data_IF_298365163472
#
_entry.id   IF_298365163472
#
_cell.length_a   1.000
_cell.length_b   1.000
_cell.length_c   1.000
_cell.angle_alpha   90.00
_cell.angle_beta   90.00
_cell.angle_gamma   90.00
#
_symmetry.space_group_name_H-M   'P 1'
#
loop_
_entity.id
_entity.type
_entity.pdbx_description
1 polymer ?
#
# COMPACT_ATOMS: atom_id res chain seq x y z
N UNK A 1 -35.80 66.04 32.58
CA UNK A 1 -35.30 67.02 33.42
C UNK A 1 -36.32 67.12 35.06
N UNK A 2 -37.25 66.65 34.58
CA UNK A 2 -37.96 66.75 36.14
C UNK A 2 -37.30 65.76 37.63
N UNK A 3 -36.87 64.51 37.15
CA UNK A 3 -35.99 63.58 38.09
C UNK A 3 -34.70 64.16 38.37
N UNK A 4 -34.20 65.58 37.96
CA UNK A 4 -33.38 65.95 38.54
C UNK A 4 -33.30 67.10 39.70
N UNK A 5 -34.55 67.54 39.41
CA UNK A 5 -35.44 68.40 40.46
C UNK A 5 -35.61 67.42 41.65
N UNK A 6 -36.05 66.24 41.69
CA UNK A 6 -36.61 65.07 43.03
C UNK A 6 -35.19 65.07 43.80
N UNK A 7 -34.02 64.49 43.16
CA UNK A 7 -32.31 64.26 43.75
C UNK A 7 -32.24 65.61 44.68
N UNK A 8 -31.86 66.78 43.58
CA UNK A 8 -31.84 67.82 44.40
C UNK A 8 -32.78 67.82 45.67
N UNK A 9 -34.29 68.39 45.77
CA UNK A 9 -34.85 68.20 46.96
C UNK A 9 -34.76 67.12 48.04
N UNK A 10 -34.81 65.90 47.65
CA UNK A 10 -34.13 64.97 48.74
C UNK A 10 -32.66 65.28 49.44
N UNK A 11 -32.15 65.90 48.62
CA UNK A 11 -30.60 66.39 49.12
C UNK A 11 -30.51 67.09 49.79
N UNK A 12 -31.52 68.76 49.52
CA UNK A 12 -31.53 69.69 50.17
C UNK A 12 -32.27 69.30 51.22
N UNK A 13 -33.68 68.42 51.56
CA UNK A 13 -34.42 68.05 52.91
C UNK A 13 -33.51 66.81 53.56
N UNK A 14 -32.49 66.24 53.33
CA UNK A 14 -31.18 65.80 54.24
C UNK A 14 -30.44 66.52 54.73
N UNK A 15 -29.71 67.46 53.93
CA UNK A 15 -28.85 68.51 54.38
C UNK A 15 -28.89 69.42 55.56
N UNK A 16 -30.35 69.89 54.93
CA UNK A 16 -31.68 70.99 56.04
C UNK A 16 -31.77 69.85 57.10
N UNK A 17 -32.08 68.19 57.26
CA UNK A 17 -32.05 67.31 58.54
C UNK A 17 -31.04 67.17 59.32
N UNK A 18 -29.69 67.07 58.82
CA UNK A 18 -28.78 67.61 59.54
C UNK A 18 -28.12 68.57 59.92
N UNK A 19 -28.85 69.79 59.82
CA UNK A 19 -28.51 71.00 60.12
C UNK A 19 -29.46 71.31 61.38
N UNK A 20 -30.10 69.96 61.71
CA UNK A 20 -31.06 70.83 62.80
C UNK A 20 -32.52 71.24 62.28
N UNK A 21 -32.47 71.71 61.41
CA UNK A 21 -33.52 72.62 60.72
C UNK A 21 -34.75 71.90 60.28
N UNK A 22 -35.21 71.38 61.63
CA UNK A 22 -36.56 70.57 61.50
C UNK A 22 -38.08 70.93 59.93
N UNK A 23 -38.00 72.21 59.83
CA UNK A 23 -39.18 72.04 59.97
C UNK A 23 -38.95 72.75 57.97
N UNK A 24 -37.88 73.07 57.61
CA UNK A 24 -37.27 73.14 56.22
C UNK A 24 -37.08 71.91 55.64
N UNK A 25 -36.39 71.07 56.65
CA UNK A 25 -36.06 69.73 55.90
C UNK A 25 -37.57 69.10 55.47
N UNK A 26 -38.71 69.29 56.20
CA UNK A 26 -39.86 68.30 55.48
C UNK A 26 -40.43 68.78 54.71
N UNK A 27 -40.41 70.11 54.23
CA UNK A 27 -41.10 71.00 53.10
C UNK A 27 -40.10 70.55 52.15
N UNK A 28 -38.69 70.90 52.20
CA UNK A 28 -37.81 69.78 50.97
C UNK A 28 -38.30 68.24 50.81
N UNK A 29 -38.46 67.54 51.69
CA UNK A 29 -38.86 65.95 51.70
C UNK A 29 -40.47 65.63 51.26
N UNK A 30 -41.22 66.58 51.42
CA UNK A 30 -42.52 66.52 50.81
C UNK A 30 -42.50 66.98 49.57
N UNK A 31 -41.90 67.35 49.19
CA UNK A 31 -41.75 67.76 47.62
C UNK A 31 -40.89 66.71 47.00
N UNK A 32 -40.05 66.35 47.91
CA UNK A 32 -38.50 65.20 47.07
C UNK A 32 -40.30 63.69 46.89
N UNK A 33 -40.96 63.64 48.00
CA UNK A 33 -42.24 62.23 47.66
C UNK A 33 -43.10 62.76 46.31
N UNK A 34 -43.69 64.12 46.00
CA UNK A 34 -44.28 64.06 45.11
C UNK A 34 -43.80 64.15 43.85
N UNK A 35 -42.56 64.11 43.44
CA UNK A 35 -41.95 63.58 42.17
C UNK A 35 -41.53 62.26 41.65
N UNK A 36 -41.94 62.20 40.28
CA UNK A 36 -42.52 60.35 39.57
C UNK A 36 -41.03 59.53 40.46
N UNK A 37 -40.01 59.84 40.83
CA UNK A 37 -39.03 59.02 40.81
C UNK A 37 -39.24 58.12 41.90
N UNK A 38 -39.49 56.66 41.71
CA UNK A 38 -39.82 55.26 42.81
C UNK A 38 -38.38 55.18 43.53
N UNK A 39 -37.54 55.47 43.13
CA UNK A 39 -36.14 55.64 43.98
C UNK A 39 -36.06 56.67 45.22
N UNK A 40 -36.11 57.85 44.47
CA UNK A 40 -36.38 59.04 45.17
C UNK A 40 -37.32 59.13 46.41
N UNK A 41 -38.32 58.74 45.52
CA UNK A 41 -39.44 58.53 46.98
C UNK A 41 -39.54 57.89 48.25
N UNK A 42 -39.09 56.84 47.84
CA UNK A 42 -38.61 55.87 48.79
C UNK A 42 -37.69 56.05 49.95
N UNK A 43 -36.36 56.73 49.30
CA UNK A 43 -35.29 57.46 50.20
C UNK A 43 -36.11 58.42 50.72
N UNK A 44 -37.02 59.34 50.28
CA UNK A 44 -37.73 61.00 51.11
C UNK A 44 -38.45 60.36 52.37
N UNK A 45 -39.22 59.41 52.10
CA UNK A 45 -40.06 58.55 53.40
C UNK A 45 -38.99 57.92 54.04
N UNK A 46 -38.07 57.44 53.88
CA UNK A 46 -37.53 56.71 54.57
C UNK A 46 -36.33 58.15 55.21
N UNK A 47 -36.07 59.40 55.00
CA UNK A 47 -36.05 60.65 55.85
C UNK A 47 -36.68 61.23 56.82
N UNK A 48 -38.15 60.72 56.04
CA UNK A 48 -39.70 61.73 56.70
C UNK A 48 -39.72 60.51 58.21
N UNK A 49 -39.88 59.23 57.74
CA UNK A 49 -39.58 58.26 59.02
C UNK A 49 -38.57 58.83 60.05
N UNK A 50 -37.13 59.44 59.87
CA UNK A 50 -36.44 59.38 60.86
C UNK A 50 -36.41 60.73 61.36
N UNK A 51 -37.21 61.28 60.71
CA UNK A 51 -37.75 62.92 61.32
C UNK A 51 -38.61 63.12 62.36
N UNK A 52 -39.81 62.25 61.65
CA UNK A 52 -41.28 61.48 63.14
C UNK A 52 -40.50 60.88 63.89
N UNK A 53 -39.67 60.10 63.80
CA UNK A 53 -39.14 59.84 64.64
C UNK A 53 -38.07 60.84 66.11
N UNK A 54 -37.51 61.25 65.24
CA UNK A 54 -37.09 62.52 66.60
C UNK A 54 -37.95 63.42 66.74
N UNK A 55 -39.19 63.88 66.30
CA UNK A 55 -40.22 64.53 66.51
C UNK A 55 -40.80 63.81 67.70
N UNK A 56 -41.11 62.45 68.17
CA UNK A 56 -41.55 60.86 69.15
C UNK A 56 -42.95 61.19 68.45
N UNK A 57 -43.38 61.35 67.25
CA UNK A 57 -44.50 61.27 66.69
C UNK A 57 -44.73 59.79 66.03
N UNK A 58 -45.47 58.62 66.82
CA UNK A 58 -45.10 57.18 66.34
C UNK A 58 -45.79 56.64 65.15
N UNK A 59 -46.90 57.50 64.73
CA UNK A 59 -47.70 56.84 64.42
C UNK A 59 -47.83 57.70 62.98
N UNK A 60 -47.07 58.90 62.17
CA UNK A 60 -46.47 59.67 61.11
C UNK A 60 -45.36 58.73 60.75
N UNK A 61 -44.96 58.32 61.77
CA UNK A 61 -43.48 57.90 61.40
C UNK A 61 -43.54 56.00 61.24
N UNK A 62 -44.50 55.20 61.49
CA UNK A 62 -45.07 53.87 61.01
C UNK A 62 -45.43 54.27 59.25
N UNK A 63 -46.73 55.31 59.31
CA UNK A 63 -47.02 55.31 57.76
C UNK A 63 -45.79 55.37 57.12
N UNK A 64 -45.55 56.74 57.08
CA UNK A 64 -44.07 56.55 56.22
C UNK A 64 -42.77 55.88 56.07
N UNK A 65 -42.52 54.56 57.08
CA UNK A 65 -41.88 53.51 57.06
C UNK A 65 -42.90 52.43 55.99
N UNK A 66 -43.92 52.19 55.89
CA UNK A 66 -44.52 51.48 55.39
C UNK A 66 -44.81 51.79 54.48
N UNK A 67 -45.00 52.73 53.45
CA UNK A 67 -44.90 53.65 52.50
C UNK A 67 -43.52 53.40 51.76
N UNK A 68 -42.29 53.80 52.11
CA UNK A 68 -40.71 53.50 52.06
C UNK A 68 -40.44 51.81 51.64
N UNK A 69 -41.25 50.91 52.70
CA UNK A 69 -41.18 49.61 52.13
C UNK A 69 -41.95 49.02 51.71
N UNK A 70 -43.23 49.55 50.74
CA UNK A 70 -44.00 49.24 49.61
C UNK A 70 -43.21 49.72 48.74
N UNK A 71 -42.69 50.72 48.38
CA UNK A 71 -41.93 51.44 47.43
C UNK A 71 -40.47 50.79 47.43
N UNK A 72 -39.76 50.42 48.20
CA UNK A 72 -38.69 49.26 48.13
C UNK A 72 -38.96 48.32 47.58
N UNK A 73 -39.79 47.42 47.92
CA UNK A 73 -40.22 46.17 47.30
C UNK A 73 -40.62 45.89 45.61
N UNK A 74 -41.35 47.38 45.16
CA UNK A 74 -41.32 47.61 43.97
C UNK A 74 -40.04 47.76 43.20
N UNK A 75 -39.26 48.70 43.75
CA UNK A 75 -37.38 48.29 43.24
C UNK A 75 -36.74 47.45 43.04
N UNK A 76 -37.30 46.49 44.20
CA UNK A 76 -36.06 45.30 44.29
C UNK A 76 -37.11 44.31 43.18
N UNK A 77 -38.63 44.54 42.49
CA UNK A 77 -38.98 43.63 41.47
C UNK A 77 -38.43 44.01 40.23
N UNK A 78 -37.97 45.15 40.18
CA UNK A 78 -37.52 46.30 38.78
C UNK A 78 -36.42 45.53 38.58
N UNK A 79 -35.42 45.79 40.06
CA UNK A 79 -33.87 45.48 39.64
C UNK A 79 -33.46 43.65 39.57
N UNK A 80 -34.28 42.99 40.19
CA UNK A 80 -34.35 41.80 39.64
C UNK A 80 -34.50 41.44 38.53
N UNK A 81 -35.85 41.90 37.87
CA UNK A 81 -36.34 41.71 36.56
C UNK A 81 -34.77 42.53 35.59
N UNK A 82 -34.60 43.10 35.53
CA UNK A 82 -33.66 43.90 34.97
C UNK A 82 -32.02 43.34 35.01
N UNK A 83 -31.57 42.61 36.36
CA UNK A 83 -30.54 41.41 36.40
C UNK A 83 -30.72 40.57 35.69
N UNK A 84 -31.57 39.68 36.00
CA UNK A 84 -32.21 38.00 35.09
C UNK A 84 -32.37 38.79 33.62
N UNK A 85 -32.90 39.50 32.93
CA UNK A 85 -33.03 40.20 31.86
C UNK A 85 -31.54 40.12 31.63
N UNK A 86 -30.69 41.00 31.90
CA UNK A 86 -28.86 40.93 31.51
C UNK A 86 -28.36 38.94 31.66
N UNK A 87 -28.91 38.95 32.93
CA UNK A 87 -28.09 37.15 32.80
C UNK A 87 -28.60 36.47 31.71
N UNK A 88 -29.58 36.86 31.20
CA UNK A 88 -30.31 36.10 29.97
C UNK A 88 -29.79 36.15 29.06
N UNK A 89 -29.73 37.59 28.65
CA UNK A 89 -28.86 37.99 27.37
C UNK A 89 -27.41 37.56 27.44
N UNK A 90 -26.37 37.50 28.34
CA UNK A 90 -25.27 37.22 28.47
C UNK A 90 -24.90 35.57 28.59
N UNK A 91 -25.93 34.74 28.87
CA UNK A 91 -26.01 33.11 28.55
C UNK A 91 -26.52 33.09 27.24
N UNK A 92 -27.26 33.74 26.71
CA UNK A 92 -27.62 33.46 25.35
C UNK A 92 -26.36 33.66 24.31
N UNK A 93 -25.52 34.97 24.52
CA UNK A 93 -24.57 35.43 23.60
C UNK A 93 -23.31 34.08 24.00
N UNK A 94 -23.19 33.74 25.13
CA UNK A 94 -22.36 32.39 25.69
C UNK A 94 -22.45 31.37 24.33
N UNK A 95 -23.47 31.39 24.76
CA UNK A 95 -23.89 29.96 23.78
C UNK A 95 -24.21 30.18 22.69
N UNK A 96 -24.00 30.95 21.93
CA UNK A 96 -23.96 31.04 20.76
C UNK A 96 -23.07 31.45 20.69
N UNK A 97 -21.66 31.75 21.27
CA UNK A 97 -20.14 32.00 21.11
C UNK A 97 -19.95 30.31 21.45
N UNK A 98 -20.59 29.85 21.91
CA UNK A 98 -19.91 28.34 21.86
C UNK A 98 -20.07 27.45 20.69
N UNK A 99 -21.29 27.35 20.20
CA UNK A 99 -22.02 26.69 19.18
C UNK A 99 -21.14 27.24 17.82
N UNK A 100 -21.20 28.46 17.60
CA UNK A 100 -19.94 29.34 16.60
C UNK A 100 -19.03 28.55 16.42
N UNK A 101 -18.05 28.42 17.95
CA UNK A 101 -16.69 27.49 17.75
C UNK A 101 -16.85 26.32 17.68
N UNK A 102 -17.63 25.66 18.25
CA UNK A 102 -18.02 23.87 17.50
C UNK A 102 -18.27 24.13 16.33
N UNK A 103 -19.10 25.04 15.33
CA UNK A 103 -19.10 24.62 13.85
C UNK A 103 -18.09 25.12 13.17
N UNK A 104 -17.06 25.59 13.62
CA UNK A 104 -15.92 26.43 13.26
C UNK A 104 -14.91 25.24 13.16
N UNK A 105 -14.72 24.38 14.24
CA UNK A 105 -13.83 23.04 14.71
C UNK A 105 -14.10 22.31 13.86
N UNK A 106 -16.01 21.82 13.92
CA UNK A 106 -16.63 20.80 12.67
C UNK A 106 -15.93 20.91 10.94
N UNK A 107 -15.70 22.25 10.74
CA UNK A 107 -15.52 22.84 9.68
C UNK A 107 -14.14 23.00 9.13
N UNK A 108 -13.44 23.03 10.41
CA UNK A 108 -11.93 22.92 10.46
C UNK A 108 -11.55 21.47 10.35
N UNK A 109 -12.23 20.39 10.82
CA UNK A 109 -11.80 19.39 10.91
C UNK A 109 -12.18 18.51 9.60
N UNK A 110 -13.35 18.86 8.69
CA UNK A 110 -13.76 18.30 7.50
C UNK A 110 -12.73 18.53 6.76
N UNK A 111 -12.44 19.83 6.58
CA UNK A 111 -11.34 20.52 5.88
C UNK A 111 -9.98 19.55 5.59
N UNK A 112 -9.60 19.65 6.62
CA UNK A 112 -8.08 18.52 7.37
C UNK A 112 -8.56 17.14 6.85
N UNK A 113 -9.94 16.77 6.94
CA UNK A 113 -10.12 15.22 6.28
C UNK A 113 -10.10 15.36 4.75
N UNK A 114 -10.48 16.23 4.17
CA UNK A 114 -10.20 16.36 2.64
C UNK A 114 -9.29 16.40 2.36
N UNK A 115 -8.25 17.44 2.96
CA UNK A 115 -6.64 17.22 2.75
C UNK A 115 -5.98 16.25 2.89
N UNK A 116 -6.10 15.16 3.59
CA UNK A 116 -5.72 13.71 4.27
C UNK A 116 -6.03 12.69 2.99
N UNK A 117 -6.96 13.30 2.34
CA UNK A 117 -7.69 12.17 1.58
C UNK A 117 -7.28 12.68 0.63
N UNK A 118 -7.11 13.71 0.02
CA UNK A 118 -6.57 13.99 -1.41
C UNK A 118 -4.94 13.80 -1.28
N UNK A 119 -4.23 14.16 -0.48
CA UNK A 119 -2.89 13.56 -0.25
C UNK A 119 -2.81 11.56 -0.18
N UNK A 120 -3.56 11.66 -0.02
CA UNK A 120 -3.64 9.97 -0.36
C UNK A 120 -3.90 9.25 -1.53
N UNK A 121 -4.55 10.36 -2.22
CA UNK A 121 -4.99 9.81 -3.65
C UNK A 121 -3.98 10.34 -4.68
N UNK A 122 -3.28 11.47 -4.12
CA UNK A 122 -1.83 12.17 -4.67
C UNK A 122 -0.96 10.86 -5.17
N UNK A 123 -0.96 10.28 -3.79
CA UNK A 123 0.29 9.29 -3.43
C UNK A 123 0.07 8.39 -3.70
N UNK A 124 -1.37 7.42 -4.24
CA UNK A 124 -1.51 6.64 -4.80
C UNK A 124 -0.85 6.89 -6.45
N UNK A 125 -1.98 7.69 -6.96
CA UNK A 125 -1.42 7.83 -8.03
C UNK A 125 0.18 8.46 -8.54
N UNK A 126 1.02 8.54 -7.57
CA UNK A 126 2.60 9.04 -7.33
C UNK A 126 2.73 7.52 -7.80
N UNK A 127 2.58 6.95 -6.71
CA UNK A 127 3.25 5.19 -6.44
C UNK A 127 2.72 4.69 -8.13
N UNK A 128 1.61 4.75 -9.17
CA UNK A 128 0.79 3.72 -10.08
C UNK A 128 2.04 4.66 -11.09
N UNK A 129 2.37 5.56 -10.99
CA UNK A 129 2.95 7.01 -11.98
C UNK A 129 4.46 5.89 -11.88
N UNK A 130 5.01 6.26 -10.75
CA UNK A 130 6.36 5.45 -10.68
C UNK A 130 6.72 4.10 -11.39
N UNK A 131 5.44 3.18 -10.50
CA UNK A 131 5.37 1.54 -10.85
C UNK A 131 5.34 1.95 -12.60
N UNK A 132 4.40 2.45 -13.06
CA UNK A 132 4.16 2.28 -14.80
C UNK A 132 5.64 2.84 -15.17
N UNK A 133 5.66 4.14 -14.56
CA UNK A 133 7.75 4.41 -15.62
C UNK A 133 8.92 3.16 -15.40
N UNK A 134 8.92 2.84 -13.80
CA UNK A 134 9.74 1.78 -13.84
C UNK A 134 9.26 0.39 -14.52
N UNK A 135 8.29 -0.16 -14.33
CA UNK A 135 7.50 -1.11 -15.69
C UNK A 135 8.27 -1.12 -17.13
N UNK A 136 8.02 0.01 -17.71
CA UNK A 136 8.44 0.62 -19.41
C UNK A 136 9.92 0.49 -19.24
N UNK A 137 10.80 1.07 -18.62
CA UNK A 137 12.33 0.49 -19.00
C UNK A 137 12.47 -0.84 -18.84
N UNK A 138 11.95 -1.64 -17.96
CA UNK A 138 12.05 -2.96 -17.84
C UNK A 138 11.87 -3.80 -18.98
N UNK A 139 10.43 -3.10 -19.78
CA UNK A 139 9.57 -3.47 -20.88
C UNK A 139 11.03 -3.66 -22.12
N UNK A 140 11.52 -2.35 -21.92
CA UNK A 140 12.51 -2.25 -22.99
C UNK A 140 13.74 -2.99 -23.01
N UNK A 141 14.15 -3.30 -21.72
CA UNK A 141 14.99 -4.27 -21.95
C UNK A 141 14.92 -5.89 -22.14
N UNK A 142 13.98 -6.15 -21.67
CA UNK A 142 13.22 -7.60 -21.88
C UNK A 142 13.36 -7.72 -23.81
N UNK A 143 12.64 -6.72 -23.95
CA UNK A 143 12.09 -6.65 -25.68
C UNK A 143 14.11 -6.31 -26.53
N UNK A 144 14.71 -6.24 -25.60
CA UNK A 144 16.03 -5.81 -26.42
C UNK A 144 16.48 -7.18 -26.16
N UNK A 145 16.46 -7.63 -25.12
CA UNK A 145 16.88 -9.42 -24.99
C UNK A 145 16.36 -9.94 -26.17
N UNK A 146 15.27 -10.14 -25.62
CA UNK A 146 14.56 -11.13 -27.07
C UNK A 146 14.89 -10.65 -28.86
N UNK A 147 15.63 -9.30 -29.39
CA UNK A 147 15.61 -9.49 -30.55
C UNK A 147 17.15 -9.80 -30.48
N UNK A 148 18.09 -10.04 -29.35
CA UNK A 148 19.27 -10.13 -29.67
C UNK A 148 19.35 -11.88 -29.67
N UNK A 149 18.41 -12.50 -29.00
CA UNK A 149 18.31 -13.93 -29.21
C UNK A 149 17.98 -14.07 -30.17
N UNK A 150 16.64 -13.68 -30.72
CA UNK A 150 16.17 -13.50 -32.14
C UNK A 150 17.69 -13.78 -33.38
N UNK A 151 18.14 -13.00 -33.34
CA UNK A 151 19.51 -12.68 -33.94
C UNK A 151 20.16 -14.00 -33.83
N UNK A 152 20.77 -14.51 -33.11
CA UNK A 152 21.26 -15.54 -32.84
C UNK A 152 21.22 -16.85 -32.64
N UNK A 153 19.84 -16.93 -32.57
CA UNK A 153 19.00 -18.01 -33.09
C UNK A 153 18.71 -18.37 -34.30
N UNK A 154 18.46 -17.34 -35.28
CA UNK A 154 18.77 -17.19 -36.63
C UNK A 154 20.22 -17.25 -37.53
N UNK A 155 21.33 -16.49 -36.66
CA UNK A 155 22.42 -17.31 -36.94
C UNK A 155 23.14 -18.87 -36.75
N UNK A 156 22.50 -19.37 -35.58
CA UNK A 156 22.60 -20.76 -35.69
C UNK A 156 22.27 -21.30 -36.75
N UNK A 157 20.77 -21.28 -36.58
CA UNK A 157 19.51 -22.21 -38.06
C UNK A 157 20.56 -21.87 -39.44
N UNK A 158 21.42 -20.83 -39.87
CA UNK A 158 22.05 -20.96 -40.81
C UNK A 158 23.33 -21.26 -40.14
N UNK A 159 24.05 -21.56 -39.46
CA UNK A 159 25.80 -22.09 -38.91
C UNK A 159 24.92 -23.56 -39.32
N UNK A 160 23.80 -24.24 -39.02
CA UNK A 160 23.33 -25.50 -38.94
C UNK A 160 23.27 -26.45 -39.97
N UNK A 161 22.69 -25.00 -41.34
CA UNK A 161 21.83 -25.68 -42.12
C UNK A 161 23.55 -25.39 -43.55
N UNK A 162 24.60 -25.01 -42.77
CA UNK A 162 25.66 -25.06 -43.73
C UNK A 162 26.97 -25.99 -43.18
N UNK A 163 26.19 -26.55 -41.96
CA UNK A 163 27.09 -27.99 -41.41
C UNK A 163 26.53 -29.14 -41.65
N UNK A 164 25.41 -28.82 -41.78
CA UNK A 164 24.44 -30.15 -42.66
C UNK A 164 24.91 -30.23 -44.41
N UNK A 165 25.10 -29.41 -45.01
CA UNK A 165 25.62 -29.45 -46.59
C UNK A 165 27.18 -29.73 -46.47
N UNK A 166 28.07 -29.78 -45.39
CA UNK A 166 28.94 -30.18 -44.99
C UNK A 166 29.30 -31.56 -44.73
N UNK A 167 28.32 -32.40 -44.65
CA UNK A 167 28.19 -33.58 -43.77
C UNK A 167 28.64 -34.69 -44.18
N UNK A 168 29.69 -34.67 -45.30
CA UNK A 168 30.62 -36.16 -45.74
C UNK A 168 31.27 -36.79 -45.52
N UNK A 169 31.80 -35.86 -44.53
CA UNK A 169 33.61 -36.45 -44.16
C UNK A 169 33.73 -36.30 -42.59
N UNK A 170 33.37 -36.26 -41.16
CA UNK A 170 33.69 -36.13 -39.94
C UNK A 170 32.94 -35.71 -38.79
N UNK A 171 33.28 -37.21 -37.77
CA UNK A 171 32.27 -37.08 -36.05
C UNK A 171 32.17 -35.77 -36.18
N UNK A 172 32.66 -34.96 -36.00
CA UNK A 172 33.66 -33.75 -35.25
C UNK A 172 32.22 -32.82 -35.51
N UNK A 173 31.57 -32.63 -36.51
CA UNK A 173 30.68 -31.67 -37.32
C UNK A 173 29.23 -32.30 -36.93
N UNK A 174 29.07 -33.55 -36.40
CA UNK A 174 28.01 -33.94 -35.43
C UNK A 174 27.87 -33.59 -34.43
N UNK A 175 29.01 -33.81 -33.61
CA UNK A 175 29.11 -33.10 -32.20
C UNK A 175 28.47 -31.85 -32.11
N UNK A 176 29.06 -30.83 -33.02
CA UNK A 176 29.24 -29.27 -33.20
C UNK A 176 27.53 -29.12 -33.46
N UNK A 177 26.89 -29.90 -34.23
CA UNK A 177 25.40 -29.73 -34.60
C UNK A 177 24.73 -29.62 -33.31
N UNK A 178 25.28 -31.15 -32.65
CA UNK A 178 23.95 -31.38 -31.54
C UNK A 178 24.44 -29.49 -29.93
N UNK A 179 25.53 -29.58 -30.32
CA UNK A 179 25.84 -28.16 -29.54
C UNK A 179 24.87 -27.11 -30.33
N UNK A 180 25.41 -27.02 -31.24
CA UNK A 180 24.38 -25.82 -31.81
C UNK A 180 22.91 -26.13 -31.44
N UNK A 181 22.38 -27.19 -31.84
CA UNK A 181 20.75 -27.38 -31.59
C UNK A 181 20.43 -27.24 -30.01
N UNK A 182 21.38 -27.85 -29.29
CA UNK A 182 21.24 -27.59 -27.39
C UNK A 182 21.36 -25.72 -27.35
N UNK A 183 22.06 -25.01 -28.21
CA UNK A 183 21.99 -23.10 -27.84
C UNK A 183 20.63 -23.08 -28.44
N UNK A 184 20.22 -23.53 -29.43
CA UNK A 184 18.95 -22.67 -30.22
C UNK A 184 17.88 -23.32 -28.77
N UNK A 185 17.70 -24.42 -28.59
CA UNK A 185 16.81 -24.74 -27.35
C UNK A 185 16.67 -24.21 -26.08
N UNK A 186 18.33 -23.97 -25.86
CA UNK A 186 18.31 -23.20 -24.81
C UNK A 186 17.83 -21.51 -24.76
N UNK A 187 18.07 -20.90 -25.80
CA UNK A 187 17.88 -19.59 -26.19
C UNK A 187 16.08 -19.13 -26.31
N UNK A 188 15.61 -20.41 -26.98
CA UNK A 188 14.56 -20.32 -27.52
C UNK A 188 13.31 -20.38 -25.76
N UNK A 189 13.99 -21.44 -25.00
CA UNK A 189 13.42 -21.50 -23.62
C UNK A 189 13.66 -20.23 -22.86
N UNK A 190 14.51 -19.84 -23.50
CA UNK A 190 15.27 -17.99 -22.64
C UNK A 190 13.97 -17.29 -22.89
N UNK A 191 13.83 -16.91 -24.09
CA UNK A 191 13.02 -16.30 -25.23
C UNK A 191 11.26 -16.29 -24.42
N UNK A 192 11.03 -17.69 -24.17
CA UNK A 192 9.62 -17.92 -23.52
C UNK A 192 9.18 -17.69 -22.60
N UNK A 193 10.35 -17.92 -21.46
CA UNK A 193 10.17 -16.74 -19.94
C UNK A 193 10.36 -15.56 -19.82
N UNK A 194 11.50 -14.98 -20.67
CA UNK A 194 11.10 -13.45 -21.39
C UNK A 194 10.01 -12.90 -21.61
N UNK A 195 9.53 -13.63 -22.69
CA UNK A 195 8.08 -13.24 -23.13
C UNK A 195 6.86 -13.43 -21.78
N UNK A 196 7.10 -14.32 -21.26
CA UNK A 196 5.88 -14.64 -20.17
C UNK A 196 6.02 -13.42 -18.82
N UNK A 197 7.69 -13.10 -18.78
CA UNK A 197 7.66 -12.32 -17.95
C UNK A 197 7.34 -10.55 -18.47
N UNK A 198 7.40 -9.92 -19.80
CA UNK A 198 6.99 -9.36 -20.33
C UNK A 198 5.69 -9.12 -20.66
N UNK A 199 4.80 -10.35 -20.57
CA UNK A 199 3.39 -10.26 -20.11
C UNK A 199 2.60 -9.89 -18.91
N UNK A 200 3.14 -10.66 -18.06
CA UNK A 200 3.39 -10.02 -16.29
C UNK A 200 3.39 -8.69 -16.38
N UNK A 201 4.26 -7.85 -17.20
CA UNK A 201 4.44 -6.53 -16.97
C UNK A 201 3.47 -5.79 -17.86
N UNK A 202 2.48 -6.15 -18.55
CA UNK A 202 1.60 -5.42 -19.53
C UNK A 202 1.95 -5.50 -20.95
N UNK A 203 2.64 -6.08 -21.64
CA UNK A 203 3.69 -6.20 -22.67
C UNK A 203 2.71 -7.16 -23.42
N UNK A 204 2.81 -6.53 -25.07
CA UNK A 204 2.30 -7.58 -26.05
C UNK A 204 3.28 -7.63 -26.99
N UNK A 205 3.65 -8.59 -27.22
CA UNK A 205 4.90 -9.25 -28.57
C UNK A 205 4.18 -10.53 -29.28
N UNK A 206 2.85 -9.80 -30.31
CA UNK A 206 2.65 -10.47 -30.78
C UNK A 206 3.43 -12.30 -30.97
N UNK A 207 2.21 -13.41 -31.45
CA UNK A 207 2.98 -14.77 -30.58
C UNK A 207 3.62 -15.25 -31.90
N UNK A 208 4.71 -14.85 -31.84
CA UNK A 208 5.68 -15.62 -33.17
C UNK A 208 6.87 -15.75 -32.89
N UNK A 209 6.95 -16.77 -31.50
CA UNK A 209 7.54 -17.43 -31.31
C UNK A 209 7.51 -18.53 -32.08
N UNK A 210 8.43 -18.88 -33.15
CA UNK A 210 8.14 -20.18 -34.07
C UNK A 210 7.85 -21.69 -33.42
N UNK A 211 7.48 -22.47 -33.81
CA UNK A 211 7.01 -23.38 -33.31
C UNK A 211 7.74 -24.78 -32.86
N UNK A 212 9.09 -24.22 -32.72
CA UNK A 212 10.12 -25.77 -31.87
C UNK A 212 9.38 -25.82 -30.63
N UNK A 213 8.47 -27.52 -30.77
CA UNK A 213 7.54 -28.31 -30.20
C UNK A 213 8.05 -28.23 -29.18
N UNK A 214 7.07 -27.21 -28.09
CA UNK A 214 7.03 -27.31 -26.80
C UNK A 214 7.73 -28.26 -26.06
N UNK A 215 7.10 -29.40 -26.25
CA UNK A 215 7.42 -30.55 -25.92
C UNK A 215 9.04 -30.69 -26.07
N UNK A 216 9.96 -30.35 -26.60
CA UNK A 216 11.36 -30.31 -27.30
C UNK A 216 12.18 -29.59 -25.56
N UNK A 217 11.44 -28.23 -25.70
CA UNK A 217 11.81 -27.38 -24.80
C UNK A 217 11.24 -27.77 -23.19
N UNK A 218 10.57 -28.42 -22.69
CA UNK A 218 10.32 -28.73 -21.78
C UNK A 218 11.22 -30.12 -21.24
N UNK A 219 11.39 -30.94 -22.34
CA UNK A 219 11.95 -32.27 -21.82
C UNK A 219 13.77 -31.43 -21.56
N UNK A 220 13.89 -31.01 -22.70
CA UNK A 220 15.67 -30.27 -22.71
C UNK A 220 15.66 -29.43 -21.33
N UNK A 221 14.30 -28.76 -20.47
CA UNK A 221 14.60 -28.04 -19.39
C UNK A 221 14.64 -28.96 -17.73
N UNK A 222 14.21 -30.21 -18.32
CA UNK A 222 14.16 -31.78 -17.19
C UNK A 222 15.82 -32.35 -17.56
N UNK A 223 15.91 -32.64 -18.32
CA UNK A 223 17.24 -32.51 -18.90
C UNK A 223 18.71 -31.74 -18.52
N UNK A 224 18.02 -30.62 -18.43
CA UNK A 224 19.16 -29.66 -17.72
C UNK A 224 18.97 -29.93 -16.14
N UNK A 225 18.00 -29.75 -15.23
CA UNK A 225 17.54 -30.17 -13.99
C UNK A 225 18.12 -31.71 -13.40
N UNK A 226 17.77 -32.58 -14.47
CA UNK A 226 18.79 -33.94 -14.09
C UNK A 226 20.42 -33.86 -14.17
N UNK A 227 20.73 -32.92 -15.17
CA UNK A 227 22.19 -32.30 -15.30
C UNK A 227 23.10 -31.60 -14.27
N UNK A 228 21.62 -31.05 -13.32
CA UNK A 228 22.66 -29.65 -12.11
C UNK A 228 21.37 -30.97 -10.68
N UNK A 229 21.13 -31.69 -10.81
CA UNK A 229 20.87 -32.26 -9.33
C UNK A 229 19.51 -31.96 -8.78
N UNK A 230 19.02 -30.85 -9.46
CA UNK A 230 18.09 -30.27 -9.07
C UNK A 230 16.46 -31.05 -8.85
N UNK A 231 16.83 -32.02 -9.91
CA UNK A 231 15.23 -32.87 -9.81
C UNK A 231 15.35 -34.01 -8.98
N UNK A 232 14.01 -34.00 -8.39
CA UNK A 232 13.76 -34.79 -6.97
C UNK A 232 12.63 -36.39 -7.81
N UNK A 233 13.23 -37.33 -8.17
CA UNK A 233 11.92 -37.90 -8.88
C UNK A 233 13.14 -38.86 -9.71
N UNK A 234 12.06 -39.96 -9.87
CA UNK A 234 12.37 -41.25 -10.97
C UNK A 234 11.89 -40.81 -12.35
N UNK A 235 12.71 -40.92 -13.32
CA UNK A 235 12.41 -40.97 -14.86
C UNK A 235 11.09 -41.96 -14.71
N UNK A 236 10.29 -41.43 -15.49
CA UNK A 236 8.60 -42.77 -15.91
C UNK A 236 9.55 -43.15 -17.54
N UNK A 237 8.45 -44.52 -17.45
CA UNK A 237 9.24 -45.12 -19.47
C UNK A 237 9.48 -44.05 -20.10
N UNK A 238 7.92 -43.33 -19.84
CA UNK A 238 7.01 -42.48 -21.19
C UNK A 238 8.55 -41.04 -21.17
N UNK A 239 8.86 -40.51 -19.87
CA UNK A 239 9.78 -39.43 -19.89
C UNK A 239 11.20 -39.62 -20.28
N UNK A 240 11.50 -41.01 -20.97
CA UNK A 240 13.04 -41.96 -21.34
C UNK A 240 12.70 -41.88 -22.75
N UNK A 241 11.42 -42.21 -23.32
CA UNK A 241 10.65 -42.08 -25.11
C UNK A 241 11.11 -40.21 -25.47
N UNK A 242 10.74 -39.62 -24.87
CA UNK A 242 10.54 -38.27 -24.62
C UNK A 242 12.07 -37.81 -24.69
N UNK A 243 13.04 -38.46 -23.96
CA UNK A 243 14.36 -37.76 -23.89
C UNK A 243 15.50 -38.57 -24.86
N UNK A 244 14.81 -40.28 -25.59
CA UNK A 244 14.94 -40.16 -26.94
C UNK A 244 14.77 -39.57 -27.92
N UNK A 245 13.57 -38.79 -28.00
CA UNK A 245 13.70 -38.27 -29.45
C UNK A 245 14.02 -36.96 -29.29
N UNK A 246 14.27 -36.53 -27.81
CA UNK A 246 15.36 -34.91 -28.19
C UNK A 246 16.95 -35.50 -28.02
N UNK A 247 16.95 -36.53 -28.09
CA UNK A 247 18.24 -37.15 -28.29
C UNK A 247 18.79 -37.20 -29.71
N UNK A 248 17.68 -38.27 -30.45
CA UNK A 248 17.97 -38.10 -31.87
C UNK A 248 17.47 -37.08 -32.79
N UNK A 249 16.76 -35.88 -31.79
CA UNK A 249 16.86 -34.38 -32.35
C UNK A 249 18.03 -33.67 -32.30
N UNK A 250 18.73 -33.55 -31.01
CA UNK A 250 19.61 -32.96 -30.93
C UNK A 250 21.33 -33.71 -31.64
N UNK A 251 21.30 -34.38 -31.74
CA UNK A 251 22.27 -35.44 -32.84
C UNK A 251 22.40 -36.43 -33.56
N UNK A 252 21.30 -35.92 -34.10
CA UNK A 252 20.72 -36.38 -36.02
C UNK A 252 20.67 -37.82 -35.33
N UNK A 253 19.89 -38.67 -34.92
CA UNK A 253 19.04 -39.60 -35.02
C UNK A 253 20.40 -40.59 -33.95
N UNK A 254 20.95 -40.17 -33.01
CA UNK A 254 22.03 -41.23 -32.73
C UNK A 254 21.81 -42.32 -31.71
N UNK A 255 20.58 -42.57 -31.44
CA UNK A 255 19.93 -43.73 -30.94
C UNK A 255 19.87 -44.32 -31.93
N UNK A 256 18.92 -44.15 -33.03
CA UNK A 256 18.72 -45.41 -34.10
C UNK A 256 19.67 -45.62 -34.85
N UNK A 257 21.00 -44.74 -34.58
CA UNK A 257 22.38 -44.74 -35.22
C UNK A 257 22.93 -46.23 -34.32
N UNK A 258 22.57 -46.13 -32.69
CA UNK A 258 23.45 -46.78 -32.06
C UNK A 258 22.48 -48.21 -31.87
N UNK A 259 21.60 -48.28 -32.50
CA UNK A 259 20.82 -49.22 -32.20
C UNK A 259 21.21 -50.64 -33.67
N UNK A 260 21.29 -49.34 -35.05
CA UNK A 260 21.69 -49.81 -36.20
C UNK A 260 23.19 -50.78 -36.25
N UNK A 261 23.99 -50.06 -35.38
CA UNK A 261 25.67 -50.43 -35.55
C UNK A 261 25.92 -51.26 -34.39
N UNK A 262 24.98 -51.10 -33.25
CA UNK A 262 25.37 -52.02 -32.52
C UNK A 262 24.03 -52.62 -31.60
N UNK A 263 23.33 -53.85 -32.09
CA UNK A 263 22.14 -54.43 -32.03
C UNK A 263 21.95 -55.02 -30.21
N UNK A 264 22.81 -55.34 -30.35
CA UNK A 264 22.82 -56.32 -29.08
C UNK A 264 22.98 -55.08 -27.77
N UNK A 265 22.70 -53.47 -27.92
CA UNK A 265 22.78 -52.71 -26.81
C UNK A 265 21.16 -52.71 -26.39
N UNK A 266 21.39 -52.61 -25.27
CA UNK A 266 19.75 -53.13 -24.48
C UNK A 266 19.31 -51.55 -23.93
N UNK A 267 17.77 -51.01 -24.08
CA UNK A 267 17.25 -49.57 -23.47
C UNK A 267 18.23 -49.36 -22.30
N UNK A 268 18.54 -49.94 -21.50
CA UNK A 268 19.19 -49.36 -20.14
C UNK A 268 20.63 -48.88 -21.09
N UNK A 269 21.48 -49.62 -21.72
CA UNK A 269 22.49 -49.00 -22.45
C UNK A 269 22.44 -47.80 -23.19
N UNK A 270 21.50 -47.76 -24.15
CA UNK A 270 21.24 -46.43 -24.64
C UNK A 270 21.05 -45.38 -23.70
N UNK A 271 20.06 -45.46 -22.81
CA UNK A 271 19.72 -44.92 -21.61
C UNK A 271 21.39 -43.70 -21.19
N UNK A 272 22.44 -44.49 -20.76
CA UNK A 272 23.37 -44.50 -20.58
C UNK A 272 24.08 -43.33 -21.52
N UNK A 273 24.37 -44.48 -23.10
CA UNK A 273 24.74 -43.35 -23.94
C UNK A 273 24.15 -42.15 -24.22
N UNK A 274 22.83 -41.92 -24.08
CA UNK A 274 22.49 -40.52 -24.28
C UNK A 274 22.84 -39.71 -23.60
N UNK A 275 22.93 -40.07 -22.60
CA UNK A 275 23.23 -39.15 -20.73
C UNK A 275 24.89 -38.63 -20.79
N UNK A 276 25.78 -39.49 -21.41
CA UNK A 276 27.40 -39.59 -21.42
C UNK A 276 27.39 -38.79 -22.61
N UNK A 277 27.01 -38.74 -23.99
CA UNK A 277 26.93 -38.02 -25.04
C UNK A 277 26.22 -36.42 -24.43
N UNK A 278 25.50 -36.09 -23.39
CA UNK A 278 25.11 -35.07 -23.24
C UNK A 278 26.44 -34.25 -21.88
N UNK A 279 27.17 -35.55 -21.98
CA UNK A 279 28.53 -35.12 -20.84
C UNK A 279 27.74 -35.41 -19.44
N UNK A 280 27.29 -36.22 -19.24
CA UNK A 280 26.64 -36.42 -17.47
C UNK A 280 27.86 -37.16 -16.82
N UNK A 281 28.23 -36.57 -15.63
CA UNK A 281 29.47 -37.13 -14.77
C UNK A 281 28.69 -38.97 -14.44
N UNK A 282 29.75 -39.82 -14.06
CA UNK A 282 29.47 -40.59 -13.25
C UNK A 282 28.35 -40.40 -11.67
N UNK A 283 28.43 -39.26 -11.48
CA UNK A 283 27.76 -39.10 -10.13
C UNK A 283 26.24 -38.20 -10.30
N UNK A 284 26.28 -37.53 -11.86
CA UNK A 284 25.10 -37.27 -12.34
C UNK A 284 24.61 -38.58 -12.43
N UNK A 285 25.07 -39.48 -13.14
CA UNK A 285 24.20 -40.89 -13.66
C UNK A 285 23.70 -41.67 -12.20
N UNK A 286 24.60 -41.58 -11.39
CA UNK A 286 24.28 -42.24 -10.26
C UNK A 286 22.50 -41.53 -9.99
N UNK A 287 22.59 -40.54 -9.97
CA UNK A 287 21.77 -39.90 -9.21
C UNK A 287 20.14 -40.53 -10.16
N UNK A 288 20.42 -40.00 -11.40
CA UNK A 288 19.16 -40.09 -12.08
C UNK A 288 18.85 -41.63 -12.35
N UNK A 289 20.03 -42.91 -12.18
CA UNK A 289 19.26 -43.90 -11.47
C UNK A 289 18.84 -44.43 -10.75
N UNK A 290 19.31 -43.50 -9.82
CA UNK A 290 19.04 -44.18 -8.06
C UNK A 290 19.69 -45.15 -7.81
N UNK A 291 20.94 -45.03 -8.56
CA UNK A 291 22.05 -46.20 -7.49
C UNK A 291 23.24 -45.85 -7.02
N UNK A 292 24.15 -47.09 -6.79
CA UNK A 292 25.59 -46.55 -6.17
C UNK A 292 26.33 -46.11 -7.58
N UNK A 293 27.55 -45.81 -7.01
CA UNK A 293 28.65 -45.50 -8.14
C UNK A 293 29.67 -46.71 -8.68
N UNK A 294 29.55 -47.90 -7.81
CA UNK A 294 29.92 -49.12 -8.13
C UNK A 294 29.48 -49.80 -9.58
N UNK A 295 27.38 -49.42 -9.22
CA UNK A 295 26.68 -49.87 -10.59
C UNK A 295 27.12 -49.83 -11.69
N UNK A 296 27.18 -47.87 -11.46
CA UNK A 296 27.43 -47.56 -13.03
C UNK A 296 28.79 -47.56 -13.47
N UNK A 297 29.81 -48.18 -13.08
CA UNK A 297 31.17 -48.41 -13.26
C UNK A 297 30.85 -49.88 -13.57
N UNK A 298 30.15 -50.65 -13.16
CA UNK A 298 30.06 -52.05 -13.81
C UNK A 298 28.87 -51.80 -15.26
N UNK A 299 28.25 -50.70 -14.98
CA UNK A 299 27.01 -51.02 -16.09
C UNK A 299 27.99 -50.21 -17.90
N UNK A 300 29.00 -49.60 -17.09
CA UNK A 300 29.88 -48.79 -18.53
C UNK A 300 30.93 -50.21 -18.81
N UNK A 301 31.29 -50.75 -17.69
CA UNK A 301 32.25 -51.74 -18.23
C UNK A 301 31.36 -52.98 -19.11
N UNK A 302 30.26 -53.36 -18.91
CA UNK A 302 29.50 -54.05 -19.82
C UNK A 302 28.97 -52.94 -21.54
N UNK A 303 28.81 -52.08 -21.02
CA UNK A 303 28.10 -51.00 -22.00
C UNK A 303 29.63 -50.91 -23.49
N UNK A 304 31.20 -50.98 -22.72
CA UNK A 304 32.49 -50.66 -23.33
C UNK A 304 32.62 -51.83 -24.21
N UNK A 305 32.36 -52.97 -23.70
CA UNK A 305 32.38 -54.56 -24.34
C UNK A 305 31.30 -54.92 -25.37
N UNK A 306 29.86 -53.94 -25.13
CA UNK A 306 28.90 -54.44 -26.17
C UNK A 306 29.01 -53.27 -27.43
N UNK A 307 29.78 -52.00 -26.70
CA UNK A 307 30.04 -50.84 -28.19
C UNK A 307 31.83 -51.69 -28.84
N UNK A 308 32.04 -52.75 -28.54
CA UNK A 308 33.43 -52.87 -28.94
C UNK A 308 34.82 -51.78 -28.84
N UNK A 309 34.69 -51.09 -27.73
CA UNK A 309 35.77 -50.22 -27.57
C UNK A 309 36.80 -50.89 -27.07
N UNK A 310 38.06 -50.02 -27.42
CA UNK A 310 39.26 -50.54 -26.60
C UNK A 310 39.41 -50.35 -25.33
N UNK A 311 39.97 -51.35 -24.31
CA UNK A 311 40.32 -51.30 -23.06
C UNK A 311 41.00 -49.95 -22.61
N UNK A 312 41.87 -49.37 -23.38
CA UNK A 312 42.84 -48.35 -23.59
C UNK A 312 42.06 -46.82 -23.54
N UNK A 313 40.90 -46.93 -24.66
CA UNK A 313 40.36 -45.86 -24.48
C UNK A 313 39.26 -45.34 -23.68
N UNK A 314 38.93 -44.11 -23.44
CA UNK A 314 37.80 -43.87 -22.45
C UNK A 314 36.65 -43.93 -23.18
N UNK A 315 35.68 -44.30 -22.21
CA UNK A 315 34.10 -44.50 -23.05
C UNK A 315 33.09 -43.57 -22.92
N UNK A 316 33.59 -42.24 -21.94
CA UNK A 316 32.66 -41.15 -22.23
C UNK A 316 33.43 -40.57 -23.06
N UNK A 317 35.04 -40.07 -23.62
CA UNK A 317 35.51 -39.76 -24.71
C UNK A 317 34.76 -40.22 -25.88
N UNK A 318 34.97 -41.35 -25.94
CA UNK A 318 34.15 -42.12 -27.32
C UNK A 318 32.69 -41.52 -27.56
N UNK A 319 32.02 -41.68 -26.69
CA UNK A 319 30.53 -41.59 -26.87
C UNK A 319 30.09 -39.88 -27.36
N UNK A 320 31.24 -39.43 -26.60
CA UNK A 320 31.29 -37.85 -26.61
C UNK A 320 31.32 -37.74 -28.01
N UNK A 321 32.24 -38.66 -28.69
CA UNK A 321 32.59 -38.08 -30.20
C UNK A 321 31.67 -38.96 -30.97
N UNK A 322 31.17 -40.04 -30.81
CA UNK A 322 29.51 -40.55 -31.64
C UNK A 322 28.80 -39.65 -32.27
#
# INVERSE_FOLDING_TARGET
>A
DITVFSEIYLSLGYTYLLMGKQAEAEVYLEKATTVANVYTQSDAYKLLFKLEKLRKNPWKAIEFKEKSDSLNKEIQKIEVKEAFANLQKKYKNEKLQRENLQLRIKNQNILLLCFVLFFLIFLCGFYVYYKHRHNKKRMREIEQQIIVNREEILLYQEELANYQRLQSESEDYRSKIGELNGKVLLLQSQNRTLVERLNSLGGDIGNSCSPVDGKYISIFRMLLSLKSGSFKGKLSRDDWEHLFDLFNYLYLGIVVRLQEEHPQLTKHDLEICCLLKFGFTNDALKRVFLTTSDSITKAKGRLKKRLNVSPQEDLDHFIRNY
#
